data_IF_052773673585
#
_entry.id   IF_052773673585
#
_cell.length_a   1.000
_cell.length_b   1.000
_cell.length_c   1.000
_cell.angle_alpha   90.00
_cell.angle_beta   90.00
_cell.angle_gamma   90.00
#
_symmetry.space_group_name_H-M   'P 1'
#
loop_
_entity.id
_entity.type
_entity.pdbx_description
1 polymer ?
#
# COMPACT_ATOMS: atom_id res chain seq x y z
N UNK A 1 -2.04 5.84 3.99
CA UNK A 1 -1.52 7.12 4.06
C UNK A 1 -1.36 7.75 2.59
N UNK A 2 -1.68 9.45 2.84
CA UNK A 2 -1.47 9.82 1.19
C UNK A 2 -0.89 11.32 1.76
N UNK A 3 0.17 11.26 0.97
CA UNK A 3 0.92 12.61 0.62
C UNK A 3 0.90 13.17 -0.54
N UNK A 4 1.82 14.35 -0.69
CA UNK A 4 1.22 15.17 -1.97
C UNK A 4 1.49 14.22 -3.31
N UNK A 5 2.64 13.38 -3.46
CA UNK A 5 3.55 12.97 -4.83
C UNK A 5 2.34 11.81 -4.88
N UNK A 6 1.71 11.00 -4.02
CA UNK A 6 0.46 9.92 -4.07
C UNK A 6 -0.12 10.58 -4.66
N UNK A 7 -0.87 11.95 -4.57
CA UNK A 7 -1.48 12.35 -5.10
C UNK A 7 -1.59 12.80 -6.70
N UNK A 8 0.25 13.76 -6.48
CA UNK A 8 0.53 13.68 -7.96
C UNK A 8 0.96 12.18 -9.11
N UNK A 9 0.77 11.54 -8.29
CA UNK A 9 0.90 10.20 -8.80
C UNK A 9 0.01 9.76 -9.76
N UNK A 10 -1.44 9.96 -8.58
CA UNK A 10 -2.56 9.39 -9.35
C UNK A 10 -3.49 10.47 -10.65
N UNK A 11 -2.99 11.99 -10.42
CA UNK A 11 -3.23 12.89 -11.23
C UNK A 11 -2.31 13.12 -12.48
N UNK A 12 -1.59 12.57 -12.26
CA UNK A 12 -0.94 12.19 -14.10
C UNK A 12 -1.23 10.86 -14.74
N UNK A 13 -1.23 9.87 -13.91
CA UNK A 13 -2.09 8.67 -14.43
C UNK A 13 -3.20 8.11 -14.61
N UNK A 14 -4.16 8.34 -13.80
CA UNK A 14 -5.75 8.02 -14.11
C UNK A 14 -6.19 8.37 -15.36
N UNK A 15 -6.66 7.17 -16.24
CA UNK A 15 -7.69 7.85 -17.30
C UNK A 15 -8.93 7.93 -16.78
N UNK A 16 -9.91 8.63 -17.34
CA UNK A 16 -11.34 9.02 -17.08
C UNK A 16 -11.68 7.49 -17.24
N UNK A 17 -11.47 7.27 -18.63
CA UNK A 17 -12.21 6.07 -19.27
C UNK A 17 -12.17 4.51 -18.60
N UNK A 18 -11.09 4.38 -17.62
CA UNK A 18 -10.52 3.82 -16.67
C UNK A 18 -11.74 3.21 -15.64
N UNK A 19 -11.93 4.43 -14.82
CA UNK A 19 -12.85 4.49 -14.24
C UNK A 19 -14.31 4.85 -14.25
N UNK A 20 -14.39 5.05 -15.35
CA UNK A 20 -16.24 5.69 -15.55
C UNK A 20 -16.90 4.76 -15.62
N UNK A 21 -17.88 5.37 -14.63
CA UNK A 21 -19.33 3.72 -14.48
C UNK A 21 -18.59 2.36 -14.07
N UNK A 22 -17.67 2.24 -13.35
CA UNK A 22 -16.61 1.02 -13.04
C UNK A 22 -17.07 1.21 -10.84
N UNK A 23 -16.47 -0.67 -11.35
CA UNK A 23 -16.71 -0.88 -9.78
C UNK A 23 -15.22 -0.78 -9.34
N UNK A 24 -14.62 0.25 -7.60
CA UNK A 24 -13.46 0.49 -7.63
C UNK A 24 -13.45 -0.12 -6.20
N UNK A 25 -11.89 -0.64 -5.85
CA UNK A 25 -12.24 -1.30 -4.54
C UNK A 25 -10.48 -0.55 -3.90
N UNK A 26 -10.48 0.41 -2.85
CA UNK A 26 -9.74 0.84 -2.42
C UNK A 26 -9.25 0.28 -0.53
N UNK A 27 -8.38 -0.29 -1.00
CA UNK A 27 -7.57 -1.42 0.16
C UNK A 27 -6.62 -0.07 0.64
N UNK A 28 -7.11 -0.62 2.40
CA UNK A 28 -6.50 0.89 3.40
C UNK A 28 -6.65 2.26 3.56
N UNK A 29 -8.01 2.37 2.93
CA UNK A 29 -8.53 3.39 2.68
C UNK A 29 -9.01 4.54 3.62
N UNK A 30 -8.55 4.19 5.38
CA UNK A 30 -9.19 5.07 6.46
C UNK A 30 -7.88 6.18 5.91
N UNK A 31 -8.78 7.35 6.06
CA UNK A 31 -7.92 8.78 6.14
C UNK A 31 -7.59 9.15 7.06
N UNK A 32 -6.05 9.30 6.89
CA UNK A 32 -5.30 9.84 8.04
C UNK A 32 -4.62 11.23 7.76
N UNK A 33 -4.13 11.32 6.86
CA UNK A 33 -4.13 12.25 5.81
C UNK A 33 -3.63 13.31 4.83
N UNK A 34 -4.90 12.63 4.41
CA UNK A 34 -5.15 12.73 2.68
C UNK A 34 -5.83 11.41 1.99
N UNK A 35 -6.54 11.36 0.68
CA UNK A 35 -7.06 10.56 0.31
C UNK A 35 -7.47 10.74 -1.30
N UNK A 36 -6.93 9.70 -1.74
CA UNK A 36 -6.90 9.99 -3.51
C UNK A 36 -9.04 9.84 -3.55
N UNK A 37 -9.81 9.22 -3.06
CA UNK A 37 -10.96 8.88 -3.24
C UNK A 37 -11.65 10.22 -3.46
N UNK A 38 -11.57 11.46 -3.20
CA UNK A 38 -12.31 12.89 -3.57
C UNK A 38 -12.21 12.96 -5.34
N UNK A 39 -10.58 13.07 -5.47
CA UNK A 39 -10.16 12.96 -6.76
C UNK A 39 -10.90 12.24 -7.81
N UNK A 40 -11.12 10.95 -7.78
CA UNK A 40 -11.63 9.59 -8.08
C UNK A 40 -13.24 10.01 -8.53
N UNK A 41 -13.82 9.99 -7.24
CA UNK A 41 -15.00 10.46 -7.37
C UNK A 41 -15.84 11.44 -7.89
N UNK A 42 -14.86 12.78 -7.71
CA UNK A 42 -15.56 14.21 -8.63
C UNK A 42 -14.91 13.88 -9.79
N UNK A 43 -13.98 13.84 -10.61
CA UNK A 43 -13.07 13.91 -12.05
C UNK A 43 -13.42 12.46 -12.99
N UNK A 44 -13.77 11.34 -11.68
CA UNK A 44 -13.78 10.35 -12.88
C UNK A 44 -14.94 9.07 -13.05
N UNK A 45 -15.98 9.73 -12.11
CA UNK A 45 -17.58 9.47 -12.02
C UNK A 45 -17.79 7.76 -12.21
N UNK A 46 -17.08 7.19 -11.12
CA UNK A 46 -17.19 5.46 -10.96
C UNK A 46 -19.10 5.12 -10.88
N UNK A 47 -19.66 4.22 -10.77
CA UNK A 47 -20.40 3.29 -10.80
C UNK A 47 -20.46 2.91 -8.80
N UNK A 48 -19.28 2.46 -8.83
CA UNK A 48 -19.20 2.26 -7.27
C UNK A 48 -17.31 2.55 -6.59
N UNK A 49 -17.42 2.86 -5.58
CA UNK A 49 -16.20 3.44 -4.67
C UNK A 49 -16.33 2.59 -3.45
N UNK A 50 -15.60 1.26 -3.02
CA UNK A 50 -16.00 0.81 -1.66
C UNK A 50 -14.39 1.24 -1.35
N UNK A 51 -14.49 1.46 -0.22
CA UNK A 51 -13.00 1.51 0.76
C UNK A 51 -13.11 0.38 1.97
N UNK A 52 -12.08 0.00 2.04
CA UNK A 52 -11.96 -1.18 3.25
C UNK A 52 -10.81 -0.66 3.86
N UNK A 53 -10.85 -1.12 5.03
CA UNK A 53 -9.55 -0.69 6.26
C UNK A 53 -9.93 -2.11 7.04
N UNK A 54 -9.19 -2.23 8.57
CA UNK A 54 -9.18 -2.85 9.47
C UNK A 54 -10.15 -2.08 10.72
N UNK A 55 -9.95 -1.10 10.86
CA UNK A 55 -10.08 -0.21 11.48
C UNK A 55 -11.45 0.72 10.64
N UNK A 56 -12.59 1.20 11.46
CA UNK A 56 -13.60 2.22 10.71
C UNK A 56 -12.76 3.58 10.68
N UNK A 57 -13.47 4.39 10.26
CA UNK A 57 -12.78 5.83 9.87
C UNK A 57 -13.35 6.78 8.66
N UNK A 58 -13.35 7.60 8.57
CA UNK A 58 -13.68 8.36 7.17
C UNK A 58 -13.18 7.91 5.97
N UNK A 59 -14.31 7.55 4.86
CA UNK A 59 -13.99 6.89 3.49
C UNK A 59 -13.76 5.19 3.61
N UNK A 60 -14.30 4.55 5.11
CA UNK A 60 -14.30 2.96 5.07
C UNK A 60 -15.23 2.79 5.13
N UNK A 61 -15.82 2.06 4.12
CA UNK A 61 -17.62 1.60 4.06
C UNK A 61 -17.50 0.23 4.86
N UNK A 62 -16.45 -0.70 4.42
CA UNK A 62 -16.23 -2.20 4.94
C UNK A 62 -15.27 -2.45 6.03
N UNK A 63 -15.51 -2.69 7.33
CA UNK A 63 -13.84 -2.93 8.30
C UNK A 63 -13.58 -4.04 7.82
N UNK A 64 -12.45 -4.22 7.24
CA UNK A 64 -12.38 -5.73 6.90
C UNK A 64 -10.74 -6.15 6.45
N UNK A 65 -10.52 -7.23 6.85
CA UNK A 65 -9.08 -7.50 6.78
C UNK A 65 -8.53 -7.65 5.07
N UNK A 66 -7.51 -7.41 5.04
CA UNK A 66 -6.87 -7.43 3.36
C UNK A 66 -6.63 -9.14 2.79
N UNK A 67 -6.51 -9.50 4.08
CA UNK A 67 -6.41 -11.39 3.71
C UNK A 67 -7.84 -12.28 3.02
N UNK A 68 -8.93 -11.15 3.56
CA UNK A 68 -10.09 -11.70 3.43
C UNK A 68 -10.90 -11.30 2.24
N UNK A 69 -10.63 -10.49 1.41
CA UNK A 69 -11.06 -9.35 0.15
C UNK A 69 -11.75 -10.52 -1.43
N UNK A 70 -10.85 -11.80 -1.12
CA UNK A 70 -11.40 -12.72 -2.14
C UNK A 70 -12.95 -13.08 -1.12
N UNK A 71 -12.49 -13.61 -0.10
CA UNK A 71 -13.85 -14.63 0.91
C UNK A 71 -15.24 -13.59 0.91
N UNK A 72 -14.96 -12.60 0.93
CA UNK A 72 -15.60 -11.23 1.21
C UNK A 72 -16.56 -10.89 -0.08
N UNK A 73 -15.64 -10.76 -1.66
CA UNK A 73 -16.00 -9.86 -2.51
C UNK A 73 -16.20 -11.33 -3.47
N UNK A 74 -15.70 -11.74 -3.77
CA UNK A 74 -15.54 -12.99 -4.24
C UNK A 74 -14.19 -12.60 -5.78
N UNK A 75 -13.82 -13.37 -6.26
CA UNK A 75 -13.07 -13.06 -7.57
C UNK A 75 -13.12 -12.34 -8.64
N UNK A 76 -12.19 -11.43 -9.56
CA UNK A 76 -12.85 -10.34 -10.41
C UNK A 76 -14.34 -9.85 -10.00
N UNK A 77 -14.30 -9.36 -9.01
CA UNK A 77 -15.34 -8.30 -8.38
C UNK A 77 -15.05 -7.03 -8.93
N UNK A 78 -14.16 -6.19 -9.26
CA UNK A 78 -13.43 -4.92 -9.43
C UNK A 78 -12.87 -4.96 -10.74
N UNK A 79 -13.21 -3.68 -11.21
CA UNK A 79 -12.89 -3.34 -12.24
C UNK A 79 -11.30 -2.28 -12.13
N UNK A 80 -11.14 -1.87 -11.02
CA UNK A 80 -10.00 -1.14 -10.31
C UNK A 80 -9.62 -1.32 -8.88
N UNK A 81 -8.38 -1.71 -8.69
CA UNK A 81 -7.59 -1.52 -7.18
C UNK A 81 -6.49 -0.71 -6.55
N UNK A 82 -7.05 -0.03 -5.86
CA UNK A 82 -6.45 0.92 -5.28
C UNK A 82 -5.69 0.75 -4.00
N UNK A 83 -4.65 0.83 -3.77
CA UNK A 83 -4.21 1.08 -1.89
C UNK A 83 -2.85 1.83 -2.12
N UNK A 84 -3.13 2.68 -1.16
CA UNK A 84 -2.00 3.89 -0.85
C UNK A 84 -1.32 3.76 0.48
N UNK A 85 -0.23 3.38 0.35
CA UNK A 85 1.15 3.60 1.60
C UNK A 85 0.33 2.08 2.82
N UNK A 86 0.13 1.04 2.37
CA UNK A 86 -0.59 -0.41 2.98
C UNK A 86 0.41 -1.10 3.28
N UNK A 87 0.74 -1.72 2.36
CA UNK A 87 1.53 -2.94 1.94
C UNK A 87 2.78 -3.15 3.14
N UNK A 88 3.40 -1.95 3.21
CA UNK A 88 4.44 -1.80 4.21
C UNK A 88 4.18 -2.20 5.68
N UNK A 89 2.92 -2.31 5.78
CA UNK A 89 2.03 -2.48 7.30
C UNK A 89 1.35 -3.67 7.27
N UNK A 90 1.45 -4.72 6.11
CA UNK A 90 0.93 -5.87 6.59
C UNK A 90 1.88 -6.82 5.86
N UNK A 91 1.38 -7.88 7.54
CA UNK A 91 2.56 -8.72 7.64
C UNK A 91 2.94 -9.75 6.31
N UNK A 92 1.29 -10.13 6.09
CA UNK A 92 1.89 -11.10 5.31
C UNK A 92 1.60 -11.07 3.68
N UNK A 93 2.28 -10.16 3.04
CA UNK A 93 2.02 -8.98 1.68
C UNK A 93 1.84 -9.98 0.54
N UNK A 94 1.90 -11.43 0.74
CA UNK A 94 1.73 -11.93 -0.35
C UNK A 94 0.98 -12.38 -0.60
N UNK A 95 -0.12 -13.01 0.30
CA UNK A 95 -1.05 -13.43 0.72
C UNK A 95 -2.34 -11.79 -0.11
N UNK A 96 -1.64 -10.91 0.59
CA UNK A 96 -2.92 -9.69 0.69
C UNK A 96 -2.75 -8.96 -1.05
N UNK A 97 -1.52 -9.42 -1.76
CA UNK A 97 -1.32 -8.61 -2.80
C UNK A 97 -2.15 -9.90 -3.49
N UNK A 98 -2.05 -11.61 -3.50
CA UNK A 98 -2.55 -12.41 -4.53
C UNK A 98 -3.89 -12.18 -3.97
N UNK A 99 -4.69 -11.82 -3.02
CA UNK A 99 -6.17 -11.58 -2.76
C UNK A 99 -6.75 -10.13 -3.94
N UNK A 100 -5.79 -8.88 -3.41
CA UNK A 100 -5.91 -7.65 -4.39
C UNK A 100 -5.65 -8.16 -5.84
N UNK A 101 -4.89 -8.94 -6.42
CA UNK A 101 -4.77 -9.83 -7.90
C UNK A 101 -6.08 -10.45 -8.49
N UNK A 102 -6.70 -11.03 -7.43
CA UNK A 102 -7.83 -12.33 -7.41
C UNK A 102 -9.04 -11.44 -7.29
N UNK A 103 -9.80 -10.33 -6.65
CA UNK A 103 -10.65 -9.59 -6.61
C UNK A 103 -11.15 -8.64 -7.60
N UNK A 104 -9.28 -8.18 -8.55
CA UNK A 104 -9.44 -7.61 -9.94
C UNK A 104 -9.71 -8.47 -10.80
N UNK A 105 -10.67 -7.77 -11.56
CA UNK A 105 -10.92 -8.38 -13.17
C UNK A 105 -9.79 -8.32 -14.20
N UNK A 106 -9.78 -9.76 -15.35
CA UNK A 106 -8.77 -9.89 -15.81
C UNK A 106 -9.34 -7.78 -16.94
N UNK A 107 -7.92 -7.58 -17.52
CA UNK A 107 -8.29 -6.23 -18.00
C UNK A 107 -8.70 -5.12 -17.14
N UNK A 108 -8.35 -5.77 -15.96
CA UNK A 108 -8.85 -4.07 -15.12
C UNK A 108 -7.29 -3.59 -14.32
N UNK A 109 -7.23 -2.66 -13.46
CA UNK A 109 -6.11 -1.88 -13.37
C UNK A 109 -5.64 -1.89 -11.66
N UNK A 110 -4.70 -2.03 -11.53
CA UNK A 110 -4.14 -1.75 -10.12
C UNK A 110 -3.52 -0.67 -9.94
N UNK A 111 -3.68 0.26 -9.10
CA UNK A 111 -2.68 1.31 -8.45
C UNK A 111 -2.06 1.16 -7.13
N UNK A 112 -0.71 1.06 -6.80
CA UNK A 112 -0.45 0.91 -5.49
C UNK A 112 1.03 1.87 -5.17
N UNK A 113 0.62 2.84 -4.22
CA UNK A 113 1.78 3.23 -3.64
C UNK A 113 2.61 2.88 -2.24
N UNK A 114 3.68 2.49 -2.16
CA UNK A 114 4.49 2.17 -0.55
C UNK A 114 5.46 2.22 -1.09
N UNK A 115 6.21 2.10 0.83
CA UNK A 115 7.80 2.60 1.26
C UNK A 115 8.72 2.19 0.91
N UNK A 116 9.71 2.50 0.68
CA UNK A 116 10.96 1.97 0.20
C UNK A 116 12.03 2.11 0.88
N UNK A 117 13.19 1.41 0.84
CA UNK A 117 14.61 0.90 1.56
C UNK A 117 15.13 2.04 1.94
N UNK A 118 15.33 2.88 2.83
CA UNK A 118 16.03 4.30 3.64
C UNK A 118 14.23 5.32 4.20
N UNK A 119 13.02 4.52 3.81
CA UNK A 119 12.23 5.59 4.42
C UNK A 119 12.38 4.90 5.93
N UNK A 120 12.38 5.93 6.90
CA UNK A 120 12.24 5.26 8.24
C UNK A 120 10.91 5.22 9.04
N UNK A 121 11.38 3.98 10.02
CA UNK A 121 10.35 3.28 10.85
C UNK A 121 9.17 3.90 11.27
N UNK A 122 8.00 3.95 10.73
CA UNK A 122 6.71 4.32 11.08
C UNK A 122 5.33 3.87 11.20
N UNK A 123 5.37 3.56 12.74
CA UNK A 123 4.23 2.39 12.77
C UNK A 123 2.88 2.59 12.80
N UNK A 124 2.19 2.08 11.72
CA UNK A 124 0.75 1.81 12.46
C UNK A 124 -0.08 0.60 11.37
N UNK A 125 -0.77 -0.26 12.56
CA UNK A 125 -0.37 -1.04 13.60
C UNK A 125 1.01 -1.24 14.04
N UNK A 126 1.50 -1.59 12.32
CA UNK A 126 2.99 -2.50 12.36
C UNK A 126 3.57 -1.87 10.67
N UNK A 127 5.04 -2.13 11.30
CA UNK A 127 5.83 -1.56 9.44
C UNK A 127 6.86 -2.50 9.94
N UNK A 128 6.67 -3.10 8.81
CA UNK A 128 7.19 -4.93 7.95
C UNK A 128 8.00 -4.51 7.12
N UNK A 129 7.58 -4.14 6.35
CA UNK A 129 8.58 -4.28 4.90
C UNK A 129 8.67 -2.73 3.92
N UNK A 130 9.82 -2.93 3.22
CA UNK A 130 10.30 -1.89 2.51
C UNK A 130 10.45 -2.77 1.09
N UNK A 131 9.48 -1.72 -0.01
CA UNK A 131 9.92 -2.51 -1.55
C UNK A 131 10.61 -1.54 -1.97
N UNK A 132 11.27 -2.24 -3.00
CA UNK A 132 11.97 -1.43 -4.22
C UNK A 132 11.22 -1.65 -5.49
N UNK A 133 11.82 -0.95 -6.41
CA UNK A 133 11.52 -1.04 -7.85
C UNK A 133 11.36 -2.60 -8.43
N UNK A 134 12.47 -2.83 -8.34
CA UNK A 134 12.86 -4.01 -8.67
C UNK A 134 12.11 -5.42 -8.11
N UNK A 135 11.70 -5.24 -6.51
CA UNK A 135 10.69 -5.98 -5.68
C UNK A 135 9.18 -6.01 -6.46
N UNK A 136 8.84 -4.70 -6.98
CA UNK A 136 7.20 -4.60 -7.50
C UNK A 136 7.56 -5.03 -8.75
N UNK A 137 8.54 -4.81 -10.07
CA UNK A 137 8.67 -5.75 -11.03
C UNK A 137 8.34 -6.93 -11.16
N UNK A 138 9.04 -7.66 -10.08
CA UNK A 138 9.22 -9.05 -10.00
C UNK A 138 7.74 -9.87 -9.33
N UNK A 139 7.11 -8.72 -8.78
CA UNK A 139 5.91 -9.21 -7.90
C UNK A 139 5.14 -8.63 -8.93
N UNK A 140 5.09 -7.97 -9.49
CA UNK A 140 3.56 -7.89 -11.04
C UNK A 140 4.24 -8.34 -12.26
N UNK A 141 4.76 -9.21 -11.94
CA UNK A 141 5.47 -9.92 -13.49
C UNK A 141 4.42 -10.74 -14.30
N UNK A 142 3.18 -10.97 -13.78
CA UNK A 142 2.10 -11.37 -14.56
C UNK A 142 1.27 -10.63 -14.77
N UNK A 143 1.61 -8.88 -14.64
CA UNK A 143 0.63 -8.13 -15.23
C UNK A 143 1.45 -7.32 -16.00
N UNK A 144 0.36 -6.89 -17.14
CA UNK A 144 1.35 -5.36 -18.49
C UNK A 144 1.43 -4.32 -16.93
N UNK A 145 2.95 -3.95 -16.48
CA UNK A 145 3.30 -2.81 -15.84
C UNK A 145 3.78 -1.94 -17.10
N UNK A 146 2.38 -0.47 -16.87
CA UNK A 146 2.50 0.87 -17.39
C UNK A 146 3.01 1.66 -17.36
N UNK A 147 2.93 1.80 -15.10
CA UNK A 147 4.06 2.29 -14.60
C UNK A 147 4.68 2.20 -13.44
N UNK A 148 6.07 2.76 -13.26
CA UNK A 148 6.74 1.76 -12.18
C UNK A 148 7.67 2.90 -11.81
N UNK A 149 7.88 3.49 -10.82
CA UNK A 149 8.37 4.47 -10.64
C UNK A 149 9.05 4.86 -8.81
N UNK A 150 10.26 5.76 -8.72
CA UNK A 150 10.47 5.93 -7.20
C UNK A 150 9.46 6.76 -6.59
N UNK A 151 9.18 7.23 -5.89
CA UNK A 151 8.25 8.29 -5.03
C UNK A 151 9.64 9.65 -5.36
N UNK A 152 9.29 10.32 -5.93
CA UNK A 152 10.26 11.89 -5.89
C UNK A 152 10.92 12.50 -4.63
N UNK A 153 9.38 12.39 -3.82
CA UNK A 153 9.77 12.88 -2.44
C UNK A 153 10.26 12.56 -1.24
N UNK A 154 10.04 11.09 -0.96
CA UNK A 154 10.53 9.93 -0.13
C UNK A 154 10.98 8.92 -0.57
N UNK A 155 11.76 7.78 0.04
CA UNK A 155 11.64 6.88 -0.06
C UNK A 155 10.89 5.78 -0.71
N UNK A 156 10.22 5.28 -1.78
CA UNK A 156 9.06 5.17 -1.90
C UNK A 156 8.69 4.02 -3.27
N UNK A 157 7.99 3.92 -3.75
CA UNK A 157 7.65 3.03 -5.24
C UNK A 157 6.15 3.11 -5.34
N UNK A 158 6.30 3.62 -7.14
CA UNK A 158 4.68 3.65 -7.00
C UNK A 158 4.05 2.53 -8.15
N UNK A 159 3.31 2.24 -8.88
CA UNK A 159 2.83 1.36 -9.44
C UNK A 159 1.58 1.56 -10.21
N UNK A 160 0.82 1.60 -11.73
CA UNK A 160 0.17 1.55 -12.35
C UNK A 160 0.40 0.07 -12.96
N UNK A 161 0.04 -0.88 -13.22
CA UNK A 161 -0.36 -1.92 -13.73
C UNK A 161 -1.60 -2.95 -14.01
N UNK A 162 -1.85 -3.63 -15.67
CA UNK A 162 -3.11 -3.72 -15.54
C UNK A 162 -2.96 -5.30 -15.97
N UNK A 163 -4.04 -6.13 -15.54
CA UNK A 163 -3.73 -7.69 -15.56
C UNK A 163 -4.57 -8.13 -16.85
N UNK A 164 -3.61 -8.84 -17.36
CA UNK A 164 -4.03 -9.34 -18.85
C UNK A 164 -5.19 -9.96 -18.70
N UNK A 165 -5.58 -10.44 -20.06
CA UNK A 165 -6.66 -11.42 -20.04
C UNK A 165 -6.25 -12.48 -20.23
N UNK A 166 -5.09 -12.92 -20.42
CA UNK A 166 -4.66 -14.23 -20.44
C UNK A 166 -3.77 -14.42 -18.84
N UNK A 167 -4.37 -14.26 -17.54
CA UNK A 167 -3.92 -14.20 -16.11
C UNK A 167 -3.29 -15.73 -15.74
N UNK A 168 -1.84 -15.28 -15.78
CA UNK A 168 -1.80 -16.71 -14.90
C UNK A 168 -0.40 -16.15 -13.91
N UNK A 169 -0.83 -16.47 -12.62
CA UNK A 169 -0.43 -15.57 -11.51
C UNK A 169 1.08 -16.44 -11.49
N UNK A 170 1.69 -15.56 -10.90
CA UNK A 170 3.33 -15.64 -10.84
C UNK A 170 3.49 -15.96 -9.21
N UNK A 171 4.87 -16.74 -8.76
CA UNK A 171 4.86 -17.05 -7.45
C UNK A 171 5.75 -16.17 -7.03
N UNK A 172 5.10 -16.34 -5.75
CA UNK A 172 5.62 -14.57 -5.17
C UNK A 172 6.89 -15.55 -4.30
N UNK A 173 6.47 -16.66 -4.11
CA UNK A 173 7.59 -17.14 -2.56
C UNK A 173 8.88 -16.97 -2.87
N UNK A 174 9.22 -17.17 -3.63
CA UNK A 174 11.03 -17.37 -3.83
C UNK A 174 11.30 -15.47 -3.88
N UNK A 175 10.60 -14.22 -3.69
CA UNK A 175 10.78 -13.01 -3.39
C UNK A 175 10.96 -12.75 -1.99
N UNK A 176 12.28 -12.09 -1.79
CA UNK A 176 12.73 -11.70 -0.66
C UNK A 176 12.31 -10.22 -0.60
N UNK A 177 11.80 -9.88 0.76
CA UNK A 177 11.81 -8.12 0.36
C UNK A 177 12.77 -7.94 1.63
N UNK A 178 13.04 -6.71 1.83
CA UNK A 178 13.94 -5.75 3.25
C UNK A 178 12.78 -5.73 4.52
N UNK A 179 12.92 -6.23 5.45
CA UNK A 179 12.37 -6.28 6.51
C UNK A 179 12.48 -5.77 7.46
N UNK A 180 11.76 -4.40 7.90
CA UNK A 180 11.20 -4.02 8.87
C UNK A 180 11.93 -4.44 10.57
N UNK A 181 10.99 -5.88 10.45
CA UNK A 181 11.63 -6.63 11.79
C UNK A 181 12.78 -6.82 12.18
N UNK A 182 13.89 -7.80 11.09
CA UNK A 182 14.71 -8.51 10.85
C UNK A 182 15.64 -7.32 10.80
N UNK A 183 15.80 -6.70 9.55
CA UNK A 183 16.64 -5.66 9.36
C UNK A 183 17.72 -6.01 8.35
N UNK A 184 17.24 -7.14 7.43
CA UNK A 184 17.79 -7.65 6.22
C UNK A 184 16.62 -8.14 5.74
N UNK A 185 16.98 -8.11 4.18
CA UNK A 185 16.34 -8.83 3.05
C UNK A 185 15.58 -10.23 3.33
N UNK A 186 14.58 -11.03 3.48
CA UNK A 186 14.05 -12.32 3.82
C UNK A 186 13.21 -12.86 2.97
N UNK A 187 12.94 -13.99 2.68
CA UNK A 187 11.56 -14.73 2.13
C UNK A 187 10.64 -14.93 3.09
N UNK A 188 11.21 -14.76 4.14
CA UNK A 188 9.99 -15.84 5.43
C UNK A 188 9.48 -14.59 5.79
N UNK A 189 7.88 -14.79 6.34
CA UNK A 189 7.19 -13.63 7.17
C UNK A 189 7.89 -13.77 8.40
N UNK A 190 8.60 -12.36 8.94
CA UNK A 190 8.72 -12.45 10.58
C UNK A 190 7.64 -12.18 11.28
N UNK A 191 8.15 -12.48 12.92
CA UNK A 191 7.68 -12.18 14.04
C UNK A 191 7.84 -11.14 14.45
N UNK A 192 7.07 -10.30 15.46
CA UNK A 192 7.70 -9.41 16.43
C UNK A 192 8.24 -9.60 16.75
N UNK A 193 8.22 -11.09 18.10
CA UNK A 193 9.50 -11.81 18.54
C UNK A 193 10.67 -12.19 17.78
N UNK A 194 10.93 -12.20 16.67
CA UNK A 194 12.13 -12.49 15.63
C UNK A 194 13.08 -11.00 15.83
N UNK A 195 12.61 -9.65 16.27
CA UNK A 195 13.27 -8.51 15.65
C UNK A 195 14.76 -9.02 17.02
N UNK A 196 16.00 -8.67 16.20
CA UNK A 196 17.09 -9.10 16.80
C UNK A 196 17.02 -7.45 17.97
N UNK A 197 17.75 -7.97 18.96
CA UNK A 197 18.04 -7.34 19.95
C UNK A 197 18.66 -5.90 20.22
N UNK A 198 19.94 -5.61 19.18
CA UNK A 198 20.58 -4.30 18.94
C UNK A 198 19.65 -3.16 18.34
N UNK A 199 18.48 -4.31 17.25
CA UNK A 199 17.62 -3.22 16.55
C UNK A 199 16.33 -2.51 16.91
N UNK A 200 15.72 -3.85 18.39
CA UNK A 200 15.04 -3.36 18.96
C UNK A 200 15.56 -2.16 20.02
N UNK A 201 16.53 -2.03 20.63
CA UNK A 201 17.06 -0.85 21.29
C UNK A 201 17.12 0.29 20.14
N UNK A 202 17.61 0.18 19.20
CA UNK A 202 17.53 1.25 18.50
C UNK A 202 16.08 1.73 17.72
N UNK A 203 15.23 1.03 17.51
CA UNK A 203 13.84 1.66 17.11
C UNK A 203 13.41 2.35 18.72
N UNK A 204 13.38 1.49 19.81
CA UNK A 204 12.93 1.99 21.06
C UNK A 204 13.83 3.43 21.01
N UNK A 205 14.83 4.00 20.93
CA UNK A 205 15.68 4.94 21.04
C UNK A 205 14.90 6.00 20.08
N UNK A 206 14.99 5.33 18.83
CA UNK A 206 14.10 6.14 17.47
C UNK A 206 13.08 6.45 18.49
N UNK A 207 12.22 5.57 18.50
CA UNK A 207 10.71 6.44 18.82
C UNK A 207 10.96 7.00 20.36
N UNK A 208 11.87 7.26 21.22
CA UNK A 208 11.93 8.20 22.30
C UNK A 208 12.20 9.54 22.04
N UNK A 209 13.36 9.66 20.71
CA UNK A 209 13.69 10.32 20.39
C UNK A 209 12.62 11.15 19.40
N UNK A 210 11.91 10.75 18.92
CA UNK A 210 10.58 11.18 18.34
C UNK A 210 9.70 11.70 19.71
N UNK A 211 9.49 11.27 20.08
CA UNK A 211 8.44 12.01 21.36
C UNK A 211 9.07 13.08 22.05
N UNK A 212 10.29 12.91 22.14
CA UNK A 212 11.14 14.38 22.86
C UNK A 212 11.35 15.79 21.59
N UNK A 213 11.12 15.59 20.43
CA UNK A 213 11.11 16.19 19.15
C UNK A 213 9.71 16.84 19.42
N UNK A 214 8.90 15.86 19.35
CA UNK A 214 7.55 16.43 19.17
C UNK A 214 6.84 17.28 20.45
N UNK A 215 7.49 16.64 21.49
CA UNK A 215 6.88 17.93 22.62
C UNK A 215 7.94 19.07 22.47
N UNK A 216 9.15 19.42 22.02
CA UNK A 216 10.20 20.10 22.12
C UNK A 216 9.25 21.50 20.83
N UNK A 217 8.88 20.54 19.81
CA UNK A 217 7.74 21.34 19.14
C UNK A 217 6.46 21.95 18.93
N UNK A 218 5.93 21.20 20.19
CA UNK A 218 4.63 22.10 20.74
C UNK A 218 5.12 22.57 21.42
N UNK A 219 5.98 23.27 22.49
CA UNK A 219 6.46 24.05 23.64
C UNK A 219 7.03 25.17 22.50
N UNK A 220 7.59 25.14 20.98
CA UNK A 220 8.15 26.41 20.22
C UNK A 220 7.18 26.90 19.87
N UNK A 221 5.70 26.26 19.17
CA UNK A 221 4.20 27.00 18.75
C UNK A 221 3.67 27.79 19.49
N UNK A 222 4.28 28.14 20.61
CA UNK A 222 3.50 28.73 21.83
C UNK A 222 4.18 29.84 22.43
N UNK A 223 5.14 30.26 21.84
CA UNK A 223 5.90 31.51 21.84
C UNK A 223 6.10 32.23 20.57
#
# INVERSE_FOLDING_TARGET
>A
MCHVSVIEFFINNIRIEEFNEKRILEVGSKYVNGSVRPLIEKFAHPKEYIGVDVEPGKYVDIVLLAEKLVEHFGEEAFDIVVSTELLEHVKNWRLVITNMKRVLKCGGYIYLTTRSYGFPYHSYPYDYWRYEVEDMHKIFSDFKILVLEKDPLAPGVFLKARKPANYKPNNLQDIALYSMILGKRTISIPEIQDIPFLRRLKLLINKAIEIVKSKIWSVVKVC
#
